data_IF_461084042091
#
_entry.id   IF_461084042091
#
_cell.length_a   1.000
_cell.length_b   1.000
_cell.length_c   1.000
_cell.angle_alpha   90.00
_cell.angle_beta   90.00
_cell.angle_gamma   90.00
#
_symmetry.space_group_name_H-M   'P 1'
#
loop_
_entity.id
_entity.type
_entity.pdbx_description
1 polymer ?
#
# COMPACT_ATOMS: atom_id res chain seq x y z
N UNK A 1 -5.63 4.26 2.84
CA UNK A 1 -6.27 4.42 2.02
C UNK A 1 -5.59 5.16 0.71
N UNK A 2 -4.89 4.50 -0.23
CA UNK A 2 -4.31 5.37 -1.69
C UNK A 2 -5.40 6.75 -1.82
N UNK A 3 -4.60 7.81 -2.13
CA UNK A 3 -5.95 8.75 -3.00
C UNK A 3 -4.82 9.59 -3.83
N UNK A 4 -5.28 9.72 -4.98
CA UNK A 4 -4.32 10.62 -6.23
C UNK A 4 -5.46 12.05 -5.96
N UNK A 5 -4.90 12.71 -6.45
CA UNK A 5 -6.04 14.51 -6.18
C UNK A 5 -5.66 14.96 -7.97
N UNK A 6 -6.25 15.04 -8.12
CA UNK A 6 -6.13 15.75 -10.07
C UNK A 6 -7.29 16.97 -9.99
N UNK A 7 -6.47 17.87 -9.84
CA UNK A 7 -6.88 19.20 -9.59
C UNK A 7 -7.40 19.48 -8.75
N UNK A 8 -8.75 19.84 -8.14
CA UNK A 8 -9.20 20.11 -7.32
C UNK A 8 -10.10 18.83 -6.63
N UNK A 9 -9.99 17.99 -7.70
CA UNK A 9 -11.11 16.18 -7.41
C UNK A 9 -9.70 15.50 -6.82
N UNK A 10 -10.36 14.66 -5.82
CA UNK A 10 -9.58 13.51 -4.77
C UNK A 10 -10.43 12.06 -5.17
N UNK A 11 -9.70 11.57 -5.91
CA UNK A 11 -10.47 10.11 -5.81
C UNK A 11 -9.47 9.05 -5.60
N UNK A 12 -10.14 7.78 -4.89
CA UNK A 12 -9.71 6.82 -4.22
C UNK A 12 -9.45 5.79 -4.67
N UNK A 13 -7.64 5.45 -5.08
CA UNK A 13 -7.17 4.75 -6.20
C UNK A 13 -6.42 3.84 -5.08
N UNK A 14 -7.47 2.67 -5.06
CA UNK A 14 -7.50 1.42 -4.44
C UNK A 14 -6.72 0.58 -4.95
N UNK A 15 -6.50 0.46 -6.67
CA UNK A 15 -5.50 0.21 -7.30
C UNK A 15 -4.70 0.90 -8.56
N UNK A 16 -3.65 1.07 -9.45
CA UNK A 16 -3.08 1.40 -10.17
C UNK A 16 -2.72 0.96 -11.08
N UNK A 17 -3.28 0.37 -12.47
CA UNK A 17 -3.00 -0.08 -13.58
C UNK A 17 -2.34 0.46 -14.84
N UNK A 18 -1.89 -0.02 -15.49
CA UNK A 18 -1.40 0.52 -16.56
C UNK A 18 -1.55 -0.48 -17.65
N UNK A 19 -2.42 0.55 -18.60
CA UNK A 19 -3.09 0.04 -20.11
C UNK A 19 -2.14 0.48 -20.77
N UNK A 20 -1.14 -0.01 -21.42
CA UNK A 20 -0.15 0.02 -22.70
C UNK A 20 -0.99 0.86 -23.75
N UNK A 21 -1.85 -0.82 -24.69
CA UNK A 21 -2.71 -0.31 -25.36
C UNK A 21 -3.37 0.85 -25.68
N UNK A 22 -4.07 1.23 -24.69
CA UNK A 22 -5.16 2.17 -24.76
C UNK A 22 -4.01 3.82 -24.21
N UNK A 23 -3.16 3.73 -23.49
CA UNK A 23 -2.41 4.50 -23.00
C UNK A 23 -3.24 5.01 -21.68
N UNK A 24 -3.79 4.61 -20.73
CA UNK A 24 -4.62 4.74 -19.92
C UNK A 24 -3.74 4.57 -18.03
N UNK A 25 -4.10 5.18 -17.52
CA UNK A 25 -3.99 4.33 -15.77
C UNK A 25 -5.27 4.33 -15.35
N UNK A 26 -5.37 3.05 -14.40
CA UNK A 26 -6.58 2.87 -13.88
C UNK A 26 -6.47 3.14 -12.58
N UNK A 27 -7.35 3.82 -11.84
CA UNK A 27 -7.06 3.99 -10.53
C UNK A 27 -8.14 2.88 -9.37
N UNK A 28 -8.89 2.07 -10.36
CA UNK A 28 -9.11 0.88 -9.59
C UNK A 28 -10.86 1.04 -9.16
N UNK A 29 -11.20 2.91 -9.04
CA UNK A 29 -12.61 2.83 -8.79
C UNK A 29 -13.49 3.21 -9.85
N UNK A 30 -13.59 2.14 -10.86
CA UNK A 30 -13.86 2.55 -12.17
C UNK A 30 -13.69 4.13 -12.81
N UNK A 31 -12.31 4.49 -12.57
CA UNK A 31 -11.96 5.71 -13.35
C UNK A 31 -10.92 5.83 -13.47
N UNK A 32 -10.08 5.58 -14.89
CA UNK A 32 -9.26 5.73 -15.66
C UNK A 32 -8.81 7.34 -16.17
N UNK A 33 -7.17 7.38 -15.96
CA UNK A 33 -6.74 8.68 -16.77
C UNK A 33 -5.65 8.87 -17.88
N UNK A 34 -6.11 9.34 -19.03
CA UNK A 34 -5.22 9.33 -19.83
C UNK A 34 -4.57 10.64 -19.98
N UNK A 35 -3.05 9.77 -20.52
CA UNK A 35 -2.44 11.21 -21.11
C UNK A 35 -2.55 11.84 -22.53
N UNK A 36 -2.65 13.21 -22.47
CA UNK A 36 -2.83 13.57 -23.43
C UNK A 36 -1.78 14.07 -24.37
N UNK A 37 -0.55 14.42 -23.48
CA UNK A 37 0.98 15.26 -23.69
C UNK A 37 1.77 14.65 -24.32
N UNK A 38 2.36 14.43 -25.61
CA UNK A 38 2.95 13.49 -26.09
C UNK A 38 4.69 12.76 -25.60
N UNK A 39 5.16 13.94 -24.56
CA UNK A 39 6.23 14.28 -23.88
C UNK A 39 6.51 13.51 -22.46
N UNK A 40 4.93 13.21 -21.84
CA UNK A 40 4.57 12.80 -20.81
C UNK A 40 4.50 11.39 -21.13
N UNK A 41 4.97 10.52 -20.11
CA UNK A 41 4.98 9.16 -19.82
C UNK A 41 4.07 8.51 -18.51
N UNK A 42 2.82 7.74 -18.88
CA UNK A 42 2.25 7.11 -17.25
C UNK A 42 3.30 5.90 -16.77
N UNK A 43 4.26 5.42 -17.57
CA UNK A 43 4.83 4.63 -16.92
C UNK A 43 6.24 5.45 -15.65
N UNK A 44 6.47 6.77 -15.95
CA UNK A 44 7.42 7.81 -15.60
C UNK A 44 6.17 8.36 -14.23
N UNK A 45 4.97 8.55 -14.83
CA UNK A 45 4.14 9.12 -13.57
C UNK A 45 3.65 7.89 -12.64
N UNK A 46 3.55 6.98 -12.86
CA UNK A 46 3.66 5.73 -11.78
C UNK A 46 4.41 5.11 -11.04
N UNK A 47 5.81 5.26 -11.35
CA UNK A 47 6.91 5.10 -11.00
C UNK A 47 7.13 6.39 -9.69
N UNK A 48 7.00 7.80 -10.13
CA UNK A 48 6.74 8.67 -9.01
C UNK A 48 5.60 8.71 -7.91
N UNK A 49 4.42 7.89 -8.21
CA UNK A 49 3.37 7.81 -7.52
C UNK A 49 3.90 6.70 -6.76
N UNK A 50 4.57 5.34 -7.18
CA UNK A 50 5.45 4.42 -6.26
C UNK A 50 6.01 4.67 -5.22
N UNK A 51 6.85 5.53 -5.88
CA UNK A 51 7.87 6.42 -4.95
C UNK A 51 7.40 7.41 -3.94
N UNK A 52 6.83 8.16 -4.55
CA UNK A 52 6.05 9.28 -2.87
C UNK A 52 5.67 7.69 -2.17
N UNK A 53 4.47 6.48 -2.44
CA UNK A 53 3.64 5.83 -1.83
C UNK A 53 5.00 5.16 -0.70
N UNK A 54 5.99 5.04 -1.17
CA UNK A 54 7.08 4.16 -1.06
C UNK A 54 7.94 5.30 -0.04
N UNK A 55 7.76 6.34 0.21
CA UNK A 55 8.30 7.20 1.08
C UNK A 55 6.81 7.71 1.87
N UNK A 56 5.87 6.85 2.07
CA UNK A 56 4.76 6.82 2.78
C UNK A 56 3.80 8.34 2.73
N UNK A 57 3.78 8.62 1.72
CA UNK A 57 2.62 9.60 0.83
C UNK A 57 1.54 8.48 0.37
N UNK A 58 1.11 8.70 1.36
CA UNK A 58 -0.53 7.74 1.00
C UNK A 58 -1.71 8.78 0.24
N UNK A 59 -1.67 10.34 -0.23
CA UNK A 59 -2.37 11.33 -0.78
C UNK A 59 -1.34 11.73 -1.79
N UNK A 60 -1.36 11.38 -3.17
CA UNK A 60 -0.65 12.33 -4.31
C UNK A 60 -1.23 13.19 -4.74
N UNK A 61 -0.79 14.46 -5.13
CA UNK A 61 -1.24 15.81 -6.05
C UNK A 61 -0.41 15.50 -7.11
N UNK A 62 -1.32 15.02 -8.31
CA UNK A 62 -0.42 14.66 -9.42
C UNK A 62 -0.54 16.04 -10.39
N UNK A 63 -0.97 17.20 -10.15
CA UNK A 63 -0.58 18.45 -10.46
C UNK A 63 0.42 18.62 -10.52
N UNK A 64 1.42 18.50 -9.26
CA UNK A 64 3.07 18.34 -8.73
C UNK A 64 3.59 18.31 -10.17
N UNK A 65 3.70 16.93 -10.20
CA UNK A 65 4.06 16.03 -11.13
C UNK A 65 3.81 16.56 -12.31
N UNK A 66 2.48 17.00 -12.63
CA UNK A 66 2.00 17.32 -14.26
C UNK A 66 2.69 18.69 -14.60
N UNK A 67 3.01 19.61 -13.62
CA UNK A 67 3.42 20.84 -13.57
C UNK A 67 4.91 20.55 -13.61
N UNK A 68 5.51 19.63 -13.31
CA UNK A 68 6.93 19.61 -13.52
C UNK A 68 7.62 18.75 -15.24
N UNK A 69 6.67 18.44 -15.66
CA UNK A 69 6.45 17.55 -17.16
C UNK A 69 5.69 18.47 -17.90
N UNK A 70 5.29 20.06 -17.97
CA UNK A 70 5.18 20.43 -18.82
C UNK A 70 3.14 20.80 -18.92
N UNK A 71 2.90 20.19 -17.54
CA UNK A 71 1.34 20.71 -17.40
C UNK A 71 1.39 21.99 -17.11
N UNK A 72 -0.46 22.71 -16.91
CA UNK A 72 -0.10 23.78 -16.25
C UNK A 72 -1.82 23.79 -16.11
N UNK A 73 -2.17 24.68 -15.12
CA UNK A 73 -4.22 25.00 -15.01
C UNK A 73 -4.57 25.00 -15.99
N UNK A 74 -4.38 26.08 -16.97
CA UNK A 74 -5.18 26.10 -18.61
C UNK A 74 -4.29 25.12 -19.37
N UNK A 75 -3.97 24.17 -19.64
CA UNK A 75 -3.51 23.15 -20.32
C UNK A 75 -2.85 22.23 -19.62
N UNK A 76 -4.23 21.24 -18.87
CA UNK A 76 -3.91 19.86 -18.52
C UNK A 76 -2.76 18.63 -19.13
N UNK A 77 -2.13 18.07 -19.11
CA UNK A 77 -1.51 17.01 -19.51
C UNK A 77 -2.21 15.88 -19.57
N UNK A 78 -3.72 15.76 -18.86
CA UNK A 78 -4.39 14.38 -18.11
C UNK A 78 -5.85 14.89 -18.02
N UNK A 79 -6.58 13.33 -18.60
CA UNK A 79 -7.61 13.76 -18.05
C UNK A 79 -8.32 12.63 -17.65
N UNK A 80 -9.33 12.89 -16.83
CA UNK A 80 -10.23 11.51 -15.50
C UNK A 80 -11.19 11.21 -16.14
N UNK A 81 -11.84 10.23 -16.13
CA UNK A 81 -12.83 9.76 -16.28
C UNK A 81 -13.37 8.40 -15.86
N UNK A 82 -14.89 8.37 -16.04
CA UNK A 82 -15.28 6.86 -15.38
C UNK A 82 -15.54 6.03 -16.29
N UNK A 83 -14.96 4.93 -16.20
CA UNK A 83 -15.12 3.90 -17.31
C UNK A 83 -16.50 3.10 -17.23
N UNK A 84 -16.62 2.72 -18.34
CA UNK A 84 -18.74 2.38 -18.71
C UNK A 84 -19.11 0.92 -17.48
N UNK A 85 -19.22 0.92 -17.35
CA UNK A 85 -19.80 -0.32 -16.36
C UNK A 85 -19.77 -1.29 -17.25
N UNK A 86 -20.11 -1.65 -18.59
CA UNK A 86 -19.52 -3.27 -19.15
C UNK A 86 -18.41 -3.22 -19.68
N UNK A 87 -17.10 -2.23 -18.99
CA UNK A 87 -15.71 -2.68 -19.80
C UNK A 87 -14.35 -2.73 -18.59
N UNK A 88 -15.14 -2.79 -17.48
CA UNK A 88 -14.17 -3.51 -16.23
C UNK A 88 -13.24 -4.38 -16.69
N UNK A 89 -12.21 -4.45 -17.04
CA UNK A 89 -11.16 -5.92 -17.25
C UNK A 89 -11.51 -6.70 -16.11
N UNK A 90 -11.35 -7.77 -16.68
CA UNK A 90 -11.14 -9.00 -15.79
C UNK A 90 -11.03 -9.16 -14.08
N UNK A 91 -11.28 -9.52 -13.14
CA UNK A 91 -10.71 -9.46 -11.86
C UNK A 91 -9.83 -10.34 -11.75
N UNK A 92 -8.64 -9.72 -11.27
CA UNK A 92 -7.46 -10.59 -10.94
C UNK A 92 -8.45 -10.66 -9.56
N UNK A 93 -7.90 -11.67 -8.91
CA UNK A 93 -8.06 -12.09 -7.53
C UNK A 93 -7.48 -11.06 -6.69
N UNK A 94 -8.21 -10.46 -5.62
CA UNK A 94 -8.47 -9.60 -4.94
C UNK A 94 -6.95 -9.37 -3.92
N UNK A 95 -6.64 -7.91 -4.62
CA UNK A 95 -5.76 -7.34 -3.97
C UNK A 95 -5.62 -6.81 -2.75
N UNK A 96 -5.89 -8.07 -1.83
CA UNK A 96 -6.30 -7.29 -0.09
C UNK A 96 -5.36 -6.53 0.61
N UNK A 97 -5.08 -5.30 0.65
CA UNK A 97 -4.48 -4.39 1.56
C UNK A 97 -5.04 -4.78 3.04
N UNK A 98 -3.70 -6.02 4.06
CA UNK A 98 -3.58 -6.11 5.32
C UNK A 98 -3.33 -4.41 5.96
N UNK A 99 -4.60 -4.21 6.72
CA UNK A 99 -4.32 -2.88 7.49
C UNK A 99 -3.98 -3.16 8.89
N UNK A 100 -2.37 -2.36 9.03
CA UNK A 100 -1.84 -2.49 10.34
C UNK A 100 -2.12 -1.72 11.72
N UNK A 101 -3.16 -1.84 12.49
CA UNK A 101 -2.99 -0.92 13.80
C UNK A 101 -1.72 -0.86 14.85
N UNK A 102 -1.51 0.00 14.75
CA UNK A 102 -0.16 0.08 15.94
C UNK A 102 -0.72 -0.22 17.63
N UNK A 103 -0.08 0.08 18.60
CA UNK A 103 -0.58 0.56 20.00
C UNK A 103 -0.71 1.66 20.18
N UNK A 104 -0.59 2.59 19.11
CA UNK A 104 -1.23 3.90 19.31
C UNK A 104 -2.29 4.05 18.62
N UNK A 105 -3.19 3.64 17.91
CA UNK A 105 -4.10 3.43 17.19
C UNK A 105 -3.80 3.80 15.88
N UNK A 106 -2.60 3.70 15.20
CA UNK A 106 -2.36 4.67 14.18
C UNK A 106 -2.31 3.46 12.79
N UNK A 107 -3.42 3.95 12.16
CA UNK A 107 -3.66 2.93 11.08
C UNK A 107 -2.78 3.23 9.85
N UNK A 108 -1.69 1.81 9.96
CA UNK A 108 -0.99 1.78 8.18
C UNK A 108 -1.46 0.78 7.35
N UNK A 109 -1.58 1.33 6.18
CA UNK A 109 -2.35 0.41 5.28
C UNK A 109 -0.97 -0.18 4.15
N UNK A 110 -0.89 -1.30 3.81
CA UNK A 110 0.16 -1.88 3.33
C UNK A 110 1.29 -2.14 4.07
N UNK A 111 1.11 -3.53 4.28
CA UNK A 111 2.18 -4.05 4.95
C UNK A 111 3.29 -5.10 5.06
N UNK A 112 4.45 -4.93 5.00
CA UNK A 112 5.21 -6.01 4.05
C UNK A 112 5.85 -6.45 5.64
N UNK A 113 5.84 -8.11 5.61
CA UNK A 113 6.73 -8.83 6.51
C UNK A 113 8.07 -9.32 6.08
N UNK A 114 8.82 -8.49 6.25
CA UNK A 114 9.99 -8.81 5.57
C UNK A 114 11.05 -9.75 6.37
N UNK A 115 10.74 -10.29 7.39
CA UNK A 115 11.51 -11.38 8.51
C UNK A 115 11.36 -11.35 9.37
N UNK A 116 11.23 -12.91 9.87
CA UNK A 116 11.10 -12.96 10.90
C UNK A 116 12.69 -14.41 11.25
N UNK A 117 12.68 -13.81 12.81
CA UNK A 117 14.14 -14.65 12.88
C UNK A 117 14.05 -14.85 14.44
N UNK A 118 14.51 -15.96 14.99
CA UNK A 118 14.07 -16.23 16.82
C UNK A 118 12.89 -15.76 17.45
N UNK A 119 13.52 -14.69 18.22
CA UNK A 119 11.97 -13.99 18.96
C UNK A 119 11.89 -12.43 18.20
N UNK A 120 12.26 -12.42 17.10
CA UNK A 120 11.68 -11.50 16.40
C UNK A 120 11.02 -11.58 14.82
N UNK A 121 10.25 -10.49 14.93
CA UNK A 121 9.39 -10.20 13.79
C UNK A 121 9.44 -8.59 13.16
N UNK A 122 10.17 -8.77 12.08
CA UNK A 122 10.11 -7.31 11.37
C UNK A 122 8.84 -7.13 10.22
N UNK A 123 8.15 -5.86 10.72
CA UNK A 123 7.13 -5.50 9.54
C UNK A 123 7.41 -4.17 9.21
N UNK A 124 7.14 -3.95 8.18
CA UNK A 124 7.25 -2.71 7.15
C UNK A 124 5.91 -2.44 6.63
N UNK A 125 5.67 -0.96 7.47
CA UNK A 125 4.81 -0.34 6.39
C UNK A 125 4.84 1.27 5.32
N UNK A 126 4.66 2.03 4.85
CA UNK A 126 5.00 2.79 4.17
C UNK A 126 5.62 3.93 5.15
N UNK A 127 5.37 4.15 6.54
CA UNK A 127 5.71 4.97 7.25
C UNK A 127 7.09 4.25 8.59
N UNK A 128 6.69 3.07 8.87
CA UNK A 128 7.65 2.66 9.63
C UNK A 128 8.09 1.37 9.38
N UNK A 129 9.13 1.13 10.44
CA UNK A 129 9.23 -0.25 10.42
C UNK A 129 9.49 -1.03 12.07
N UNK A 130 8.43 -1.81 11.84
CA UNK A 130 8.29 -1.98 13.36
C UNK A 130 9.23 -3.75 13.67
N UNK A 131 9.74 -3.27 14.45
CA UNK A 131 10.30 -4.66 15.06
C UNK A 131 9.28 -4.85 16.35
N UNK A 132 8.58 -6.21 16.12
CA UNK A 132 7.91 -6.97 16.93
C UNK A 132 8.89 -7.96 17.96
N UNK A 133 9.08 -7.97 19.17
CA UNK A 133 9.62 -9.25 19.69
C UNK A 133 8.70 -9.87 21.01
N UNK A 134 8.94 -11.31 20.48
CA UNK A 134 8.35 -12.24 21.85
C UNK A 134 9.23 -12.20 22.87
N UNK A 135 8.25 -12.23 23.69
CA UNK A 135 8.91 -12.49 25.55
C UNK A 135 9.34 -13.81 25.78
N UNK A 136 8.77 -14.66 24.93
CA UNK A 136 9.34 -16.26 25.19
C UNK A 136 9.20 -16.95 23.79
N UNK A 137 9.71 -18.23 23.55
CA UNK A 137 9.81 -18.77 22.05
C UNK A 137 10.47 -18.31 20.96
N UNK A 138 10.48 -19.10 20.08
CA UNK A 138 11.12 -18.58 18.62
C UNK A 138 10.07 -18.85 17.54
N UNK A 139 10.47 -18.38 15.97
CA UNK A 139 9.46 -18.24 15.11
C UNK A 139 10.52 -18.56 14.01
N UNK A 140 10.49 -19.35 13.32
CA UNK A 140 11.64 -19.80 12.69
C UNK A 140 11.04 -19.95 11.00
N UNK A 141 10.24 -19.61 10.96
CA UNK A 141 9.20 -20.60 9.42
C UNK A 141 8.74 -18.66 9.15
N UNK A 142 9.52 -18.16 8.34
CA UNK A 142 8.28 -16.96 7.69
C UNK A 142 7.65 -16.95 6.79
N UNK A 143 7.18 -17.87 6.17
CA UNK A 143 6.04 -18.83 4.53
C UNK A 143 5.18 -19.26 5.66
N UNK A 144 5.17 -20.04 6.98
CA UNK A 144 3.97 -20.47 7.71
C UNK A 144 3.51 -19.29 8.04
N UNK A 145 4.12 -18.34 8.71
CA UNK A 145 3.33 -16.67 9.35
C UNK A 145 3.14 -16.25 8.37
N UNK A 146 3.48 -16.00 7.07
CA UNK A 146 2.77 -14.98 6.19
C UNK A 146 1.58 -15.84 5.51
N UNK A 147 1.78 -17.18 5.60
CA UNK A 147 0.23 -17.76 5.26
C UNK A 147 -0.74 -17.72 6.68
N UNK A 148 -0.17 -17.68 7.89
CA UNK A 148 -1.39 -17.86 9.06
C UNK A 148 -1.61 -16.04 8.96
N UNK A 149 -1.25 -14.92 8.16
CA UNK A 149 -1.55 -13.90 8.91
C UNK A 149 -2.35 -13.25 6.71
N UNK A 150 -2.23 -13.62 5.84
CA UNK A 150 -2.54 -14.13 4.67
C UNK A 150 -4.10 -13.88 4.83
N UNK A 151 -5.03 -14.90 6.25
CA UNK A 151 -6.68 -14.16 6.09
C UNK A 151 -7.44 -13.34 6.79
N UNK A 152 -6.22 -12.57 7.37
CA UNK A 152 -6.53 -11.25 7.94
C UNK A 152 -6.81 -10.11 7.35
N UNK A 153 -7.92 -9.62 7.49
CA UNK A 153 -7.80 -8.08 6.82
C UNK A 153 -7.37 -7.09 7.58
N UNK A 154 -7.27 -6.91 9.01
CA UNK A 154 -6.44 -6.32 9.91
C UNK A 154 -5.80 -6.88 10.54
N UNK A 155 -4.77 -6.28 11.07
CA UNK A 155 -3.41 -7.29 11.70
C UNK A 155 -3.18 -5.93 12.95
N UNK A 156 -3.73 -6.33 13.99
CA UNK A 156 -3.30 -5.93 15.66
C UNK A 156 -2.32 -6.71 16.07
N UNK A 157 -1.35 -6.28 17.40
CA UNK A 157 -0.86 -6.54 18.54
C UNK A 157 -1.80 -7.62 19.06
N UNK A 158 -3.02 -7.86 19.66
CA UNK A 158 -3.82 -8.97 19.97
C UNK A 158 -3.91 -9.98 18.58
N UNK A 159 -3.83 -9.79 17.06
CA UNK A 159 -3.77 -10.66 16.42
C UNK A 159 -3.07 -11.70 16.12
N UNK A 160 -1.22 -10.40 16.13
CA UNK A 160 -0.29 -11.15 16.22
C UNK A 160 0.12 -11.78 17.37
N UNK A 161 -0.05 -11.52 18.44
CA UNK A 161 -0.44 -12.32 19.38
C UNK A 161 -0.79 -13.53 19.74
N UNK A 162 -1.91 -13.98 19.11
CA UNK A 162 -2.78 -15.11 18.74
C UNK A 162 -2.40 -15.70 18.00
N UNK A 163 -1.66 -15.52 16.46
CA UNK A 163 -0.90 -16.17 15.10
C UNK A 163 0.46 -16.38 16.21
N UNK A 164 0.95 -15.56 16.87
CA UNK A 164 2.23 -16.72 17.59
C UNK A 164 2.09 -17.65 18.39
N UNK A 165 1.22 -17.12 19.25
CA UNK A 165 0.94 -18.47 20.37
C UNK A 165 0.82 -19.72 19.71
N UNK A 166 0.07 -19.56 18.38
CA UNK A 166 -0.69 -20.98 17.80
C UNK A 166 0.83 -21.50 16.74
N UNK A 167 1.12 -20.79 16.10
CA UNK A 167 2.31 -21.09 15.63
C UNK A 167 3.78 -21.56 16.49
N UNK A 168 3.90 -21.13 17.60
CA UNK A 168 5.18 -21.20 18.86
C UNK A 168 4.21 -22.46 19.62
N UNK A 169 3.00 -22.65 19.29
CA UNK A 169 2.28 -24.11 20.82
C UNK A 169 2.48 -23.41 21.52
N UNK A 170 2.48 -22.40 22.24
CA UNK A 170 2.78 -21.43 23.75
C UNK A 170 1.17 -21.02 23.96
N UNK A 171 0.85 -21.37 25.05
CA UNK A 171 -0.40 -20.88 26.13
C UNK A 171 -0.29 -19.13 26.38
N UNK A 172 1.14 -18.76 26.35
CA UNK A 172 0.94 -17.73 27.01
C UNK A 172 2.21 -17.17 26.38
N UNK A 173 2.29 -15.78 25.63
CA UNK A 173 3.31 -15.08 24.91
C UNK A 173 2.31 -13.73 24.76
N UNK A 174 3.62 -12.89 25.72
CA UNK A 174 3.82 -11.08 25.54
C UNK A 174 4.31 -10.68 24.48
N UNK A 175 3.71 -10.26 23.38
CA UNK A 175 4.76 -9.19 22.04
C UNK A 175 4.79 -7.45 22.61
N UNK A 176 6.27 -7.42 22.53
CA UNK A 176 6.66 -5.76 22.62
C UNK A 176 6.65 -5.40 20.91
N UNK A 177 6.19 -4.33 21.15
CA UNK A 177 6.78 -3.60 19.47
C UNK A 177 7.48 -2.13 19.79
N UNK A 178 8.47 -2.14 19.12
CA UNK A 178 8.98 -0.96 18.89
C UNK A 178 8.72 -0.06 17.48
N UNK A 179 8.50 0.95 16.92
CA UNK A 179 8.61 1.72 15.61
C UNK A 179 9.36 2.34 15.07
N UNK A 180 10.53 2.66 14.29
CA UNK A 180 11.43 3.40 13.63
C UNK A 180 10.56 4.13 12.49
N UNK A 181 10.60 6.06 12.89
CA UNK A 181 9.97 6.26 11.36
C UNK A 181 10.77 6.02 10.15
N UNK A 182 11.00 6.00 8.99
CA UNK A 182 11.73 5.39 7.81
C UNK A 182 12.37 7.01 7.61
N UNK A 183 11.32 8.32 7.90
CA UNK A 183 11.50 9.01 7.56
C UNK A 183 12.45 10.37 8.39
N UNK A 184 13.32 9.48 9.55
CA UNK A 184 13.97 10.80 10.28
C UNK A 184 15.28 9.79 10.42
#
# INVERSE_FOLDING_TARGET
>A
MFKITFGKTRYNADKLMIDDSNNQLQLGNGFVMTNLCANVSLHDFLAYVNKHYHLGDNIINADIWYSRNGGSENNTNYIVERLDINTAPSTEPSFERLLFIDERQVHNYGVKIMDVEGDLILLMTPRFVYTIRLSQGELHNLAQFKEAIAHEKTLTMPILTKIVQKLTQQNTIALSSHAYNRNS
#
